data_IF_887761877545
#
_entry.id   IF_887761877545
#
_cell.length_a   1.000
_cell.length_b   1.000
_cell.length_c   1.000
_cell.angle_alpha   90.00
_cell.angle_beta   90.00
_cell.angle_gamma   90.00
#
_symmetry.space_group_name_H-M   'P 1'
#
loop_
_entity.id
_entity.type
_entity.pdbx_description
1 polymer ?
#
# COMPACT_ATOMS: atom_id res chain seq x y z
N UNK A 1 17.22 11.90 -2.17
CA UNK A 1 17.82 12.38 -0.63
C UNK A 1 17.11 10.92 0.18
N UNK A 2 15.60 10.77 0.12
CA UNK A 2 15.04 10.16 1.38
C UNK A 2 15.92 8.44 1.49
N UNK A 3 16.46 7.50 -0.30
CA UNK A 3 17.07 6.67 0.15
C UNK A 3 18.23 6.64 0.46
N UNK A 4 19.02 7.84 0.96
CA UNK A 4 19.71 7.91 1.73
C UNK A 4 19.71 7.75 2.98
N UNK A 5 18.70 8.06 3.98
CA UNK A 5 17.58 8.04 5.02
C UNK A 5 17.45 7.09 5.15
N UNK A 6 17.10 6.27 4.59
CA UNK A 6 16.72 4.30 4.49
C UNK A 6 18.27 3.67 4.35
N UNK A 7 19.01 4.26 3.92
CA UNK A 7 20.69 3.09 3.63
C UNK A 7 21.18 3.41 5.04
N UNK A 8 21.26 4.57 5.75
CA UNK A 8 21.65 5.33 6.82
C UNK A 8 21.34 4.48 8.06
N UNK A 9 19.87 4.02 8.18
CA UNK A 9 19.41 3.42 9.43
C UNK A 9 19.08 1.90 8.95
N UNK A 10 19.37 1.11 7.77
CA UNK A 10 19.75 -0.04 7.80
C UNK A 10 21.40 -0.37 7.68
N UNK A 11 22.07 -0.04 7.87
CA UNK A 11 23.40 0.13 8.38
C UNK A 11 23.59 -0.34 9.67
N UNK A 12 22.84 0.96 10.23
CA UNK A 12 23.06 0.61 11.56
C UNK A 12 21.69 0.03 12.37
N UNK A 13 21.18 -1.00 11.74
CA UNK A 13 20.42 -1.81 12.34
C UNK A 13 20.38 -2.14 13.97
N UNK A 14 21.62 -2.46 14.32
CA UNK A 14 21.81 -3.31 15.38
C UNK A 14 21.45 -1.98 16.43
N UNK A 15 21.48 -0.89 16.29
CA UNK A 15 21.12 0.28 17.54
C UNK A 15 19.54 0.16 17.54
N UNK A 16 18.66 -0.35 16.78
CA UNK A 16 17.14 -0.03 17.32
C UNK A 16 16.59 -1.60 18.18
N UNK A 17 15.85 -1.66 18.34
CA UNK A 17 15.44 -2.53 19.59
C UNK A 17 13.91 -3.01 18.66
N UNK A 18 13.02 -2.30 17.73
CA UNK A 18 12.17 -2.97 17.05
C UNK A 18 11.97 -1.97 15.56
N UNK A 19 11.86 -2.86 14.83
CA UNK A 19 11.55 -2.43 13.13
C UNK A 19 9.91 -2.97 12.76
N UNK A 20 9.05 -1.88 12.61
CA UNK A 20 7.69 -1.81 12.85
C UNK A 20 7.26 -1.83 11.07
N UNK A 21 6.90 -2.59 10.96
CA UNK A 21 5.97 -2.81 9.09
C UNK A 21 4.14 -1.63 9.31
N UNK A 22 3.96 -1.51 8.97
CA UNK A 22 2.43 -0.88 8.65
C UNK A 22 1.88 -1.43 7.23
N UNK A 23 2.97 -1.99 6.55
CA UNK A 23 2.40 -2.49 5.24
C UNK A 23 3.16 -3.25 4.33
N UNK A 24 2.84 -4.58 3.58
CA UNK A 24 3.87 -5.45 2.76
C UNK A 24 4.90 -5.27 1.90
N UNK A 25 4.39 -3.83 1.41
CA UNK A 25 5.16 -2.65 0.42
C UNK A 25 6.73 -2.52 1.10
N UNK A 26 6.07 -2.05 2.66
CA UNK A 26 7.70 -1.21 3.61
C UNK A 26 8.30 -2.66 4.04
N UNK A 27 7.85 -3.89 3.70
CA UNK A 27 8.61 -4.96 4.25
C UNK A 27 9.62 -5.16 2.82
N UNK A 28 8.78 -5.36 1.65
CA UNK A 28 9.37 -5.71 0.55
C UNK A 28 10.23 -4.58 0.33
N UNK A 29 10.26 -3.06 0.27
CA UNK A 29 11.23 -2.33 0.26
C UNK A 29 12.67 -2.36 0.98
N UNK A 30 11.78 -2.88 2.12
CA UNK A 30 12.84 -2.89 3.23
C UNK A 30 14.36 -3.91 2.38
N UNK A 31 13.67 -4.92 2.42
CA UNK A 31 14.63 -6.56 1.86
C UNK A 31 15.12 -5.97 0.75
N UNK A 32 14.73 -5.73 -0.27
CA UNK A 32 15.24 -5.22 -1.00
C UNK A 32 16.39 -4.34 -1.36
N UNK A 33 16.58 -3.51 -0.43
CA UNK A 33 17.05 -2.75 0.15
C UNK A 33 18.72 -3.39 0.78
N UNK A 34 17.85 -3.65 1.79
CA UNK A 34 19.18 -5.31 2.54
C UNK A 34 20.09 -6.00 1.62
N UNK A 35 19.31 -6.49 0.50
CA UNK A 35 19.56 -7.41 -0.45
C UNK A 35 20.93 -6.46 -0.89
N UNK A 36 21.01 -5.36 -1.34
CA UNK A 36 22.08 -4.30 -1.76
C UNK A 36 23.66 -4.37 -1.34
N UNK A 37 23.27 -4.59 0.50
CA UNK A 37 24.44 -4.83 0.94
C UNK A 37 24.63 -6.06 1.56
N UNK A 38 24.53 -7.22 0.97
CA UNK A 38 24.56 -8.62 0.94
C UNK A 38 23.44 -8.97 2.46
N UNK A 39 22.41 -8.39 2.92
CA UNK A 39 21.90 -8.50 4.54
C UNK A 39 20.47 -9.21 3.49
N UNK A 40 19.60 -9.70 4.31
CA UNK A 40 18.31 -9.50 4.90
C UNK A 40 17.68 -9.59 6.06
N UNK A 41 16.27 -9.62 6.01
CA UNK A 41 15.28 -9.40 7.24
C UNK A 41 15.37 -11.00 7.95
N UNK A 42 15.36 -11.90 7.31
CA UNK A 42 15.70 -13.04 7.80
C UNK A 42 16.50 -13.09 8.55
N UNK A 43 18.48 -12.65 8.46
CA UNK A 43 19.41 -12.30 9.27
C UNK A 43 19.42 -11.11 10.06
N UNK A 44 18.49 -10.90 10.14
CA UNK A 44 18.21 -9.59 11.38
C UNK A 44 19.51 -9.84 12.62
N UNK A 45 19.49 -8.80 13.18
CA UNK A 45 20.16 -8.61 14.70
C UNK A 45 19.38 -9.11 15.47
N UNK A 46 19.78 -10.49 16.20
CA UNK A 46 19.19 -11.19 17.31
C UNK A 46 18.54 -10.30 18.58
N UNK A 47 18.29 -9.20 18.63
CA UNK A 47 18.24 -8.01 19.66
C UNK A 47 17.15 -6.90 18.78
N UNK A 48 17.11 -7.08 17.47
CA UNK A 48 16.32 -6.14 16.69
C UNK A 48 14.93 -7.57 16.34
N UNK A 49 13.51 -6.85 17.33
CA UNK A 49 12.63 -7.14 16.92
C UNK A 49 11.49 -6.73 15.63
N UNK A 50 10.79 -7.35 15.15
CA UNK A 50 9.76 -6.88 14.36
C UNK A 50 8.63 -7.07 14.19
N UNK A 51 7.53 -6.27 14.25
CA UNK A 51 6.49 -6.15 14.22
C UNK A 51 5.66 -5.57 12.88
N UNK A 52 4.49 -6.47 12.47
CA UNK A 52 3.83 -5.65 11.84
C UNK A 52 2.25 -5.98 12.01
N UNK A 53 1.65 -4.26 11.36
CA UNK A 53 0.20 -3.76 11.60
C UNK A 53 -0.77 -4.81 10.95
N UNK A 54 -0.41 -5.50 10.00
CA UNK A 54 -1.93 -6.05 9.56
C UNK A 54 -1.56 -7.40 9.29
N UNK A 55 -2.32 -8.30 8.90
CA UNK A 55 -2.28 -9.96 8.39
C UNK A 55 -1.28 -10.37 6.99
N UNK A 56 -1.50 -9.31 6.05
CA UNK A 56 -0.53 -9.36 5.02
C UNK A 56 0.62 -9.05 5.04
N UNK A 57 1.19 -7.98 6.10
CA UNK A 57 2.27 -7.54 6.11
C UNK A 57 2.70 -8.60 6.65
N UNK A 58 2.43 -8.92 7.93
CA UNK A 58 2.91 -10.29 8.58
C UNK A 58 3.63 -11.68 7.57
N UNK A 59 2.46 -12.10 6.91
CA UNK A 59 2.51 -13.44 5.71
C UNK A 59 3.80 -12.66 5.13
N UNK A 60 4.01 -12.00 4.28
CA UNK A 60 4.99 -11.00 3.38
C UNK A 60 6.49 -11.68 4.52
N UNK A 61 6.59 -11.49 5.55
CA UNK A 61 7.74 -11.23 6.25
C UNK A 61 7.70 -12.72 6.78
N UNK A 62 6.81 -14.16 6.68
CA UNK A 62 6.84 -15.07 7.04
C UNK A 62 7.69 -16.11 5.64
N UNK A 63 7.15 -15.40 5.03
CA UNK A 63 7.41 -15.85 3.44
C UNK A 63 9.33 -15.65 3.04
N UNK A 64 9.56 -14.14 3.35
CA UNK A 64 11.04 -14.04 3.85
C UNK A 64 12.08 -14.93 4.66
N UNK A 65 11.25 -15.55 5.70
CA UNK A 65 11.49 -16.01 6.05
C UNK A 65 12.36 -15.57 7.59
N UNK A 66 11.19 -14.47 7.85
CA UNK A 66 11.83 -12.91 8.79
C UNK A 66 10.26 -12.87 9.73
N UNK A 67 9.79 -13.55 10.04
CA UNK A 67 8.56 -14.19 10.87
C UNK A 67 8.65 -12.56 12.24
N UNK A 68 7.02 -11.89 11.72
CA UNK A 68 7.17 -11.03 13.24
C UNK A 68 7.17 -11.52 14.34
N UNK A 69 7.98 -10.75 14.89
CA UNK A 69 7.79 -11.33 16.74
C UNK A 69 6.54 -10.40 17.39
N UNK A 70 5.81 -9.88 16.70
CA UNK A 70 4.34 -8.94 17.31
C UNK A 70 3.35 -8.60 16.04
N UNK A 71 2.22 -9.16 16.56
CA UNK A 71 0.89 -9.07 15.44
C UNK A 71 0.03 -8.48 16.10
N UNK A 72 -0.53 -7.24 16.23
CA UNK A 72 -1.60 -7.15 17.02
C UNK A 72 -3.06 -8.01 16.71
N UNK A 73 -3.84 -8.15 17.51
CA UNK A 73 -4.86 -9.05 17.16
C UNK A 73 -6.23 -8.21 16.28
N UNK A 74 -6.36 -7.00 16.68
CA UNK A 74 -6.81 -6.81 15.18
C UNK A 74 -6.12 -5.77 14.03
N UNK A 75 -5.82 -6.02 13.18
CA UNK A 75 -4.97 -5.92 12.18
C UNK A 75 -4.74 -4.45 11.92
N UNK A 76 -4.75 -3.99 12.51
CA UNK A 76 -5.06 -2.03 12.43
C UNK A 76 -3.96 -1.13 13.73
N UNK A 77 -3.90 -0.05 13.30
CA UNK A 77 -2.45 1.11 14.11
C UNK A 77 -2.76 1.03 15.58
N UNK A 78 -3.94 1.12 15.84
CA UNK A 78 -4.65 1.44 17.27
C UNK A 78 -4.41 -0.01 17.95
N UNK A 79 -4.68 -0.89 17.69
CA UNK A 79 -4.23 -2.50 18.28
C UNK A 79 -3.16 -2.38 18.27
N UNK A 80 -2.07 -2.09 17.34
CA UNK A 80 -0.69 -2.26 17.67
C UNK A 80 -0.01 -1.60 18.97
N UNK A 81 -0.57 -0.21 18.58
CA UNK A 81 -0.68 1.02 19.86
C UNK A 81 -1.13 0.19 21.44
N UNK A 82 -2.40 -0.22 21.65
CA UNK A 82 -3.08 -1.01 22.62
C UNK A 82 -2.30 -1.93 23.18
N UNK A 83 -1.16 -2.62 22.27
CA UNK A 83 -1.43 -4.13 22.74
C UNK A 83 0.00 -4.75 22.02
N UNK A 84 1.42 -3.41 22.09
CA UNK A 84 2.46 -3.50 21.63
C UNK A 84 3.13 -4.13 23.51
N UNK A 85 4.16 -5.37 23.39
CA UNK A 85 4.55 -5.83 23.95
C UNK A 85 5.26 -4.64 25.11
N UNK A 86 6.35 -4.08 24.64
CA UNK A 86 6.99 -3.31 25.64
C UNK A 86 6.96 -1.54 25.19
N UNK A 87 6.30 -1.02 26.17
CA UNK A 87 6.49 0.08 26.77
C UNK A 87 7.63 1.13 27.10
N UNK A 88 7.66 2.42 26.88
CA UNK A 88 8.84 3.56 27.55
C UNK A 88 9.87 3.52 26.92
N UNK A 89 10.60 4.68 28.03
CA UNK A 89 11.84 5.30 28.10
C UNK A 89 13.18 4.60 27.27
N UNK A 90 13.61 4.18 26.30
CA UNK A 90 15.01 3.89 26.35
C UNK A 90 14.97 2.97 24.46
N UNK A 91 13.68 2.45 24.43
CA UNK A 91 13.42 1.80 23.33
C UNK A 91 13.69 2.82 22.22
N UNK A 92 14.27 2.11 21.09
CA UNK A 92 14.59 2.81 19.69
C UNK A 92 13.95 1.95 18.23
N UNK A 93 13.23 2.75 17.53
CA UNK A 93 12.09 2.10 16.81
C UNK A 93 12.09 2.69 15.57
N UNK A 94 12.32 1.88 14.58
CA UNK A 94 12.47 2.49 13.06
C UNK A 94 11.12 2.01 12.51
N UNK A 95 10.22 3.06 11.85
CA UNK A 95 9.07 2.93 11.36
C UNK A 95 9.54 3.24 9.43
N UNK A 96 9.54 2.00 8.53
CA UNK A 96 9.67 2.39 7.32
C UNK A 96 7.97 2.67 7.05
N UNK A 97 8.20 3.95 5.84
CA UNK A 97 6.80 4.25 5.69
C UNK A 97 7.07 4.40 4.33
N UNK A 98 5.56 5.03 3.55
CA UNK A 98 5.55 5.41 2.08
C UNK A 98 6.03 7.20 2.08
N UNK A 99 6.80 7.45 1.48
CA UNK A 99 7.02 8.74 1.42
C UNK A 99 6.25 9.91 1.80
N UNK A 100 4.92 10.09 1.06
CA UNK A 100 4.32 10.74 0.90
C UNK A 100 2.75 10.11 1.64
N UNK A 101 2.24 11.17 2.17
CA UNK A 101 0.52 10.78 2.45
C UNK A 101 0.14 9.66 3.40
N UNK A 102 1.71 8.80 4.15
CA UNK A 102 1.79 8.13 5.33
C UNK A 102 0.49 8.85 6.48
N UNK A 103 -0.15 7.85 7.42
CA UNK A 103 -0.66 8.09 8.64
C UNK A 103 0.53 8.31 10.01
N UNK A 104 0.65 9.03 10.54
CA UNK A 104 2.09 9.41 11.54
C UNK A 104 1.39 8.79 12.52
N UNK A 105 0.03 8.58 13.29
CA UNK A 105 -0.23 8.05 14.10
C UNK A 105 0.80 6.92 15.16
N UNK A 106 1.38 6.07 14.49
CA UNK A 106 2.24 5.09 15.08
C UNK A 106 3.21 6.26 15.93
N UNK A 107 3.83 7.25 15.20
CA UNK A 107 5.45 7.42 15.04
C UNK A 107 4.79 8.50 16.82
N UNK A 108 3.72 9.31 16.54
CA UNK A 108 3.17 9.91 17.47
C UNK A 108 2.62 9.45 18.67
N UNK A 109 2.00 8.56 18.81
CA UNK A 109 1.92 7.72 19.86
C UNK A 109 2.62 6.94 20.44
N UNK A 110 3.74 6.29 20.24
CA UNK A 110 4.96 5.79 20.03
C UNK A 110 6.22 6.64 21.34
N UNK A 111 6.20 7.98 20.46
CA UNK A 111 6.86 9.05 20.82
C UNK A 111 6.26 9.68 22.01
N UNK A 112 4.74 9.81 22.26
CA UNK A 112 4.53 10.24 23.31
C UNK A 112 4.73 9.15 24.85
N UNK A 113 4.42 7.91 24.37
CA UNK A 113 4.81 6.70 24.86
C UNK A 113 6.83 7.13 25.57
N UNK A 114 6.75 7.95 25.15
CA UNK A 114 8.60 8.15 25.46
C UNK A 114 9.83 6.88 24.56
N UNK A 115 8.88 6.77 23.42
CA UNK A 115 9.98 5.60 22.65
C UNK A 115 10.55 6.62 21.64
N UNK A 116 11.84 6.53 21.15
CA UNK A 116 12.77 6.95 20.07
C UNK A 116 12.37 6.55 18.67
N UNK A 117 11.30 7.51 18.44
CA UNK A 117 11.15 6.66 16.67
C UNK A 117 11.78 7.39 16.00
N UNK A 118 12.65 6.73 14.73
CA UNK A 118 12.89 6.89 13.61
C UNK A 118 12.26 6.41 12.10
N UNK A 119 11.19 7.55 12.10
CA UNK A 119 10.72 7.12 10.34
C UNK A 119 11.31 7.41 9.41
N UNK A 120 11.49 6.49 8.71
CA UNK A 120 12.49 6.78 7.30
C UNK A 120 11.47 6.21 5.54
N UNK A 121 11.43 7.04 4.76
CA UNK A 121 10.58 6.62 3.50
C UNK A 121 11.14 5.47 2.85
N UNK A 122 10.66 4.57 2.93
CA UNK A 122 11.41 3.47 2.55
C UNK A 122 10.49 3.34 0.80
N UNK A 123 9.54 3.79 0.31
CA UNK A 123 9.07 3.29 -0.86
C UNK A 123 8.02 4.78 -1.11
N UNK A 124 7.61 4.93 -2.38
CA UNK A 124 6.87 6.03 -2.84
C UNK A 124 5.39 4.72 -3.94
N UNK A 125 4.30 5.79 -3.54
CA UNK A 125 3.29 5.26 -4.25
C UNK A 125 2.90 6.37 -5.23
N UNK A 126 3.63 5.81 -6.10
CA UNK A 126 3.26 7.21 -7.58
C UNK A 126 2.44 5.93 -8.60
N UNK A 127 2.48 7.31 -9.48
CA UNK A 127 1.65 6.30 -11.19
C UNK A 127 2.76 5.52 -11.72
N UNK A 128 2.72 4.83 -11.92
CA UNK A 128 3.41 3.78 -13.44
C UNK A 128 3.92 4.98 -14.24
N UNK A 129 5.38 4.68 -15.02
CA UNK A 129 5.83 5.26 -15.82
C UNK A 129 4.81 5.20 -17.25
N UNK A 130 4.54 4.04 -17.33
CA UNK A 130 3.44 3.85 -18.80
C UNK A 130 2.16 2.70 -18.02
N UNK A 131 1.56 2.30 -19.06
CA UNK A 131 0.42 1.66 -19.21
C UNK A 131 1.32 0.57 -19.35
N UNK A 132 1.36 -1.43 -19.39
CA UNK A 132 1.19 -2.01 -19.67
C UNK A 132 1.26 -2.44 -21.15
N UNK A 133 1.98 -3.04 -21.98
CA UNK A 133 1.11 -3.17 -23.60
C UNK A 133 -0.03 -4.28 -23.71
N UNK A 134 -0.10 -5.16 -22.67
CA UNK A 134 -1.06 -5.58 -22.86
C UNK A 134 -2.43 -5.16 -22.80
N UNK A 135 -2.70 -4.02 -21.55
CA UNK A 135 -3.32 -3.49 -21.20
C UNK A 135 -3.85 -2.34 -22.36
N UNK A 136 -2.99 -1.87 -22.80
CA UNK A 136 -2.84 -1.00 -23.63
C UNK A 136 -4.03 -2.18 -25.08
N UNK A 137 -2.81 -2.78 -25.32
CA UNK A 137 -3.84 -4.42 -26.62
C UNK A 137 -5.25 -3.77 -26.26
N UNK A 138 -5.69 -4.69 -24.85
CA UNK A 138 -7.12 -4.99 -24.79
C UNK A 138 -8.02 -3.50 -24.88
N UNK A 139 -7.96 -1.87 -24.50
CA UNK A 139 -8.38 -1.11 -24.50
C UNK A 139 -8.67 -0.73 -26.15
N UNK A 140 -7.37 -0.74 -26.89
CA UNK A 140 -7.09 -0.31 -28.25
C UNK A 140 -8.01 -1.71 -28.89
N UNK A 141 -8.41 -3.12 -28.57
CA UNK A 141 -9.23 -3.98 -29.01
C UNK A 141 -10.96 -3.21 -28.91
N UNK A 142 -11.05 -3.12 -27.81
CA UNK A 142 -12.32 -2.95 -26.54
C UNK A 142 -13.00 -4.00 -26.44
N UNK A 143 -12.16 -4.85 -25.90
CA UNK A 143 -11.89 -5.97 -24.91
C UNK A 143 -12.10 -5.71 -23.45
N UNK A 144 -11.93 -4.58 -23.15
CA UNK A 144 -12.41 -4.47 -21.76
C UNK A 144 -13.80 -4.06 -21.32
N UNK A 145 -14.61 -4.96 -20.41
CA UNK A 145 -15.67 -4.81 -20.46
C UNK A 145 -16.38 -3.86 -18.63
N UNK A 146 -15.17 -3.99 -18.06
CA UNK A 146 -15.25 -3.08 -16.90
C UNK A 146 -13.67 -2.63 -16.24
N UNK A 147 -14.08 -1.62 -15.37
CA UNK A 147 -13.08 -1.41 -14.65
C UNK A 147 -12.71 -0.99 -13.52
N UNK A 148 -12.39 -1.87 -12.40
CA UNK A 148 -12.73 -2.08 -10.81
C UNK A 148 -11.69 -1.18 -10.29
N UNK A 149 -12.35 -0.01 -9.45
CA UNK A 149 -11.38 0.61 -8.39
C UNK A 149 -11.27 0.70 -6.65
N UNK A 150 -10.21 0.22 -6.03
CA UNK A 150 -10.43 -0.19 -4.71
C UNK A 150 -9.99 1.09 -4.08
N UNK A 151 -9.42 1.79 -4.85
CA UNK A 151 -8.99 3.29 -4.36
C UNK A 151 -9.28 4.36 -5.28
N UNK A 152 -9.14 5.84 -4.88
CA UNK A 152 -8.89 7.26 -5.59
C UNK A 152 -8.22 7.20 -6.24
N UNK A 153 -6.75 7.06 -5.61
CA UNK A 153 -5.61 7.55 -6.62
C UNK A 153 -5.46 5.84 -7.09
N UNK A 154 -5.82 5.26 -7.31
CA UNK A 154 -5.78 4.00 -8.55
C UNK A 154 -6.94 4.45 -9.60
N UNK A 155 -7.79 5.55 -9.63
CA UNK A 155 -8.76 5.97 -10.84
C UNK A 155 -8.00 7.04 -11.22
N UNK A 156 -7.23 8.33 -10.34
CA UNK A 156 -6.79 8.85 -10.84
C UNK A 156 -5.21 8.87 -11.74
N UNK A 157 -4.33 7.88 -10.84
CA UNK A 157 -3.10 7.16 -11.78
C UNK A 157 -3.82 6.63 -13.32
N UNK A 158 -5.19 6.00 -13.49
CA UNK A 158 -5.52 4.68 -14.49
C UNK A 158 -5.82 6.18 -15.41
N UNK A 159 -6.14 7.15 -14.88
CA UNK A 159 -6.63 8.40 -15.91
C UNK A 159 -5.45 9.28 -16.60
N UNK A 160 -4.61 9.21 -15.82
CA UNK A 160 -3.43 9.69 -15.83
C UNK A 160 -2.55 8.68 -17.19
N UNK A 161 -2.43 7.69 -16.99
CA UNK A 161 -1.67 6.54 -17.85
C UNK A 161 -2.89 6.40 -18.65
N UNK A 162 -4.25 6.55 -19.31
CA UNK A 162 -5.15 6.49 -20.20
C UNK A 162 -4.39 7.95 -20.93
N UNK A 163 -4.51 9.22 -20.22
CA UNK A 163 -4.10 10.31 -20.91
C UNK A 163 -2.51 10.47 -21.66
N UNK A 164 -1.35 9.67 -20.80
CA UNK A 164 -0.44 9.53 -21.51
C UNK A 164 -0.64 8.79 -22.39
N UNK A 165 -1.36 7.67 -22.49
CA UNK A 165 -0.83 6.22 -23.85
C UNK A 165 -1.78 6.69 -25.14
N UNK A 166 -3.10 7.29 -24.68
CA UNK A 166 -3.66 8.03 -25.93
C UNK A 166 -4.51 9.01 -25.86
N UNK A 167 -3.61 9.96 -25.73
CA UNK A 167 -4.17 11.85 -25.40
C UNK A 167 -5.33 12.21 -25.51
N UNK A 168 -5.68 13.10 -25.69
CA UNK A 168 -6.85 13.74 -24.96
C UNK A 168 -8.25 13.23 -25.26
N UNK A 169 -8.31 12.51 -26.22
CA UNK A 169 -9.18 11.25 -27.03
C UNK A 169 -9.41 10.54 -25.81
N UNK A 170 -8.67 9.70 -24.84
CA UNK A 170 -8.64 8.43 -24.33
C UNK A 170 -9.86 8.19 -24.13
N UNK A 171 -11.10 9.30 -23.93
CA UNK A 171 -12.43 8.54 -23.13
C UNK A 171 -12.98 7.85 -23.92
N UNK A 172 -13.22 8.08 -25.24
CA UNK A 172 -13.80 7.00 -26.49
C UNK A 172 -13.47 5.70 -25.97
N UNK A 173 -12.13 5.45 -25.61
CA UNK A 173 -11.77 3.86 -25.58
C UNK A 173 -12.14 3.09 -24.38
N UNK A 174 -13.21 4.10 -23.65
CA UNK A 174 -13.55 3.49 -22.74
C UNK A 174 -15.42 3.77 -22.71
N UNK A 175 -15.86 4.12 -24.04
CA UNK A 175 -17.30 3.96 -24.02
C UNK A 175 -18.03 2.09 -24.00
N UNK A 176 -19.08 1.96 -23.84
CA UNK A 176 -19.54 0.71 -23.21
C UNK A 176 -18.76 0.09 -22.15
N UNK A 177 -17.39 0.22 -21.58
CA UNK A 177 -16.48 0.16 -20.08
C UNK A 177 -16.91 0.67 -18.67
N UNK A 178 -17.46 -0.06 -17.86
CA UNK A 178 -18.44 0.05 -16.31
C UNK A 178 -17.18 0.45 -15.73
N UNK A 179 -17.31 1.41 -15.24
CA UNK A 179 -16.97 2.08 -14.29
C UNK A 179 -17.17 1.86 -12.55
N UNK A 180 -16.66 1.17 -11.98
CA UNK A 180 -16.84 0.43 -10.37
C UNK A 180 -15.92 0.85 -9.87
N UNK A 181 -16.50 0.98 -8.22
CA UNK A 181 -15.48 1.26 -7.16
C UNK A 181 -16.06 0.79 -5.99
N UNK A 182 -15.06 0.40 -5.11
CA UNK A 182 -15.28 -0.22 -3.70
C UNK A 182 -15.62 0.98 -2.95
N UNK A 183 -16.19 1.82 -3.17
CA UNK A 183 -16.98 2.77 -1.87
C UNK A 183 -16.63 4.52 -2.61
N UNK A 184 -17.56 5.46 -1.55
CA UNK A 184 -17.82 6.71 -1.79
C UNK A 184 -16.67 7.83 -2.36
N UNK A 185 -15.32 7.39 -1.25
CA UNK A 185 -14.68 8.15 -1.86
C UNK A 185 -13.75 8.02 -3.00
N UNK A 186 -13.75 6.74 -3.27
CA UNK A 186 -13.23 5.99 -4.80
C UNK A 186 -14.22 6.25 -5.76
N UNK A 187 -15.36 6.85 -5.66
CA UNK A 187 -16.49 7.06 -6.02
C UNK A 187 -16.57 8.29 -6.64
N UNK A 188 -16.33 9.33 -5.96
CA UNK A 188 -15.65 10.42 -5.85
C UNK A 188 -14.70 10.57 -7.21
N UNK A 189 -13.06 10.25 -7.04
CA UNK A 189 -12.42 10.33 -7.41
C UNK A 189 -13.37 9.56 -9.33
N UNK A 190 -13.60 8.68 -9.05
CA UNK A 190 -13.78 7.88 -10.62
C UNK A 190 -14.88 8.89 -11.10
N UNK A 191 -15.92 9.52 -10.63
CA UNK A 191 -16.85 10.92 -11.05
C UNK A 191 -15.95 11.62 -11.77
N UNK A 192 -14.53 12.42 -10.93
CA UNK A 192 -13.65 13.64 -11.63
C UNK A 192 -13.11 12.98 -12.66
N UNK A 193 -12.20 11.81 -12.55
CA UNK A 193 -11.57 11.30 -13.83
C UNK A 193 -12.43 10.83 -14.87
N UNK A 194 -13.46 9.87 -15.15
CA UNK A 194 -13.75 9.78 -15.87
C UNK A 194 -15.65 10.09 -16.31
N UNK A 195 -15.75 11.13 -15.24
CA UNK A 195 -17.33 11.69 -15.81
C UNK A 195 -18.46 10.43 -14.75
N UNK A 196 -18.05 9.83 -14.22
CA UNK A 196 -19.16 8.59 -13.94
C UNK A 196 -19.16 7.06 -12.84
N UNK A 197 -20.07 6.83 -12.65
CA UNK A 197 -19.66 5.32 -12.01
C UNK A 197 -20.91 4.68 -11.91
N UNK A 198 -20.56 3.32 -12.42
CA UNK A 198 -21.71 3.11 -12.96
C UNK A 198 -22.14 1.72 -11.41
N UNK A 199 -21.37 1.01 -10.97
CA UNK A 199 -21.49 0.79 -9.75
C UNK A 199 -20.88 1.20 -8.70
N UNK A 200 -21.21 1.62 -7.58
CA UNK A 200 -20.20 1.15 -6.21
C UNK A 200 -20.69 -0.05 -5.17
N UNK A 201 -19.86 -0.49 -4.62
CA UNK A 201 -19.60 -1.79 -3.68
C UNK A 201 -20.84 -1.59 -2.27
N UNK A 202 -21.10 -2.43 -1.97
CA UNK A 202 -21.61 -2.80 -0.84
C UNK A 202 -21.85 -4.57 -0.22
N UNK A 203 -20.95 -5.02 0.78
CA UNK A 203 -20.14 -3.78 1.15
C UNK A 203 -18.81 -2.92 0.98
N UNK A 204 -18.65 -2.30 1.36
CA UNK A 204 -17.30 -1.41 1.24
C UNK A 204 -15.78 -2.03 1.34
N UNK A 205 -15.80 -3.05 1.09
CA UNK A 205 -14.82 -4.27 0.69
C UNK A 205 -14.39 -4.66 -0.80
N UNK A 206 -13.68 -6.08 -0.51
CA UNK A 206 -13.20 -6.26 -1.83
C UNK A 206 -14.15 -7.33 -2.33
N UNK A 207 -14.70 -7.99 -1.38
CA UNK A 207 -15.91 -8.95 -1.77
C UNK A 207 -16.83 -8.17 -2.10
N UNK A 208 -17.36 -7.46 -1.64
CA UNK A 208 -18.22 -6.28 -2.28
C UNK A 208 -18.20 -6.05 -3.91
N UNK A 209 -17.04 -5.39 -4.02
CA UNK A 209 -16.35 -4.78 -5.35
C UNK A 209 -16.65 -6.17 -6.62
N UNK A 210 -16.00 -7.09 -5.78
CA UNK A 210 -16.22 -8.45 -6.56
C UNK A 210 -17.96 -8.25 -6.92
N UNK A 211 -18.62 -8.71 -6.16
CA UNK A 211 -19.88 -9.00 -6.28
C UNK A 211 -20.54 -7.59 -7.23
N UNK A 212 -20.01 -6.38 -6.91
CA UNK A 212 -20.65 -5.26 -7.82
C UNK A 212 -20.26 -5.43 -9.29
N UNK A 213 -18.83 -5.70 -9.51
CA UNK A 213 -18.61 -6.02 -11.02
C UNK A 213 -19.45 -7.44 -11.49
N UNK A 214 -19.55 -8.32 -11.14
CA UNK A 214 -20.47 -9.51 -11.39
C UNK A 214 -22.19 -9.06 -11.70
N UNK A 215 -22.45 -8.03 -10.67
CA UNK A 215 -23.88 -7.84 -10.94
C UNK A 215 -23.73 -6.91 -12.20
N UNK A 216 -23.06 -6.08 -12.39
CA UNK A 216 -23.25 -5.01 -13.57
C UNK A 216 -22.50 -5.45 -14.89
N UNK A 217 -21.76 -6.99 -15.07
CA UNK A 217 -21.67 -7.31 -15.94
C UNK A 217 -23.11 -8.37 -16.08
N UNK A 218 -23.85 -8.93 -15.62
CA UNK A 218 -25.26 -9.65 -15.74
C UNK A 218 -26.38 -8.97 -16.05
N UNK A 219 -26.15 -7.16 -16.05
CA UNK A 219 -27.30 -6.32 -16.33
C UNK A 219 -27.39 -6.58 -17.83
N UNK A 220 -26.80 -6.70 -18.36
CA UNK A 220 -26.63 -6.52 -19.60
C UNK A 220 -26.50 -4.92 -20.49
N UNK A 221 -26.58 -4.91 -21.61
CA UNK A 221 -26.85 -3.26 -22.15
C UNK A 221 -28.34 -3.16 -21.71
#
# INVERSE_FOLDING_TARGET
MYKRQLDDALEDLESFHWLVFSSANGVQAVEQRLQRFGRCLARRPASLKIAAVGRKTAQVLENLGAAADFVPPSFVADSLIDHFPVSGWGLKMLLPRVQSGGRTLLADAFGEAGVRVVEVAAYESGCPSSMPDPTAAALDEGSVDAIAFSSGKTAEHTAQLLEQRFGPGWAKRLEGVKVISIGPQTSRSCRQCFGRVDAEADPHDLEGLAEACVQVMQKGP
#
